data_IF_823920187185
#
_entry.id   IF_823920187185
#
_cell.length_a   1.000
_cell.length_b   1.000
_cell.length_c   1.000
_cell.angle_alpha   90.00
_cell.angle_beta   90.00
_cell.angle_gamma   90.00
#
_symmetry.space_group_name_H-M   'P 1'
#
loop_
_entity.id
_entity.type
_entity.pdbx_description
1 polymer ?
#
# COMPACT_ATOMS: atom_id res chain seq x y z
N UNK A 1 -16.22 0.81 11.64
CA UNK A 1 -15.99 -0.36 12.27
C UNK A 1 -14.96 -0.06 13.35
N UNK A 2 -13.99 0.25 14.03
CA UNK A 2 -13.26 0.46 14.94
C UNK A 2 -13.66 1.96 16.16
N UNK A 3 -14.52 3.11 15.43
CA UNK A 3 -15.25 3.86 16.16
C UNK A 3 -16.19 3.57 16.56
N UNK A 4 -17.24 2.10 16.10
CA UNK A 4 -18.61 1.51 15.89
C UNK A 4 -18.16 0.37 17.12
N UNK A 5 -16.80 0.03 17.58
CA UNK A 5 -16.49 -1.25 18.59
C UNK A 5 -16.72 -2.35 17.88
N UNK A 6 -16.75 -2.67 16.92
CA UNK A 6 -16.78 -3.48 15.87
C UNK A 6 -15.35 -4.42 15.91
N UNK A 7 -14.46 -4.09 15.51
CA UNK A 7 -13.18 -4.66 15.90
C UNK A 7 -12.34 -3.59 17.39
N UNK A 8 -11.29 -4.67 17.43
CA UNK A 8 -9.97 -4.22 18.48
C UNK A 8 -9.61 -3.24 17.97
N UNK A 9 -8.59 -2.32 18.82
CA UNK A 9 -7.63 -1.35 18.92
C UNK A 9 -6.84 -2.13 17.56
N UNK A 10 -6.57 -3.67 17.90
CA UNK A 10 -5.64 -4.36 16.99
C UNK A 10 -5.67 -5.00 16.30
N UNK A 11 -7.04 -5.39 15.95
CA UNK A 11 -7.43 -5.19 14.74
C UNK A 11 -7.29 -4.41 13.82
N UNK A 12 -8.14 -3.25 14.18
CA UNK A 12 -7.71 -1.74 13.44
C UNK A 12 -6.04 -1.71 13.18
N UNK A 13 -5.32 -1.35 13.44
CA UNK A 13 -4.13 -1.57 13.55
C UNK A 13 -3.40 -2.48 12.23
N UNK A 14 -3.92 -3.77 12.52
CA UNK A 14 -3.72 -4.65 11.54
C UNK A 14 -4.02 -4.76 10.19
N UNK A 15 -5.46 -4.21 10.35
CA UNK A 15 -6.27 -3.73 8.90
C UNK A 15 -5.76 -2.16 8.19
N UNK A 16 -4.95 -1.45 8.82
CA UNK A 16 -4.38 0.13 8.33
C UNK A 16 -3.57 -0.15 7.65
N UNK A 17 -2.86 -1.33 7.65
CA UNK A 17 -1.51 -1.75 7.26
C UNK A 17 -1.72 -2.33 5.66
N UNK A 18 -2.79 -2.72 5.60
CA UNK A 18 -3.11 -3.84 4.38
C UNK A 18 -4.29 -3.03 3.77
N UNK A 19 -5.34 -2.52 4.13
CA UNK A 19 -6.49 -1.81 3.51
C UNK A 19 -6.35 -0.39 3.10
N UNK A 20 -5.20 0.32 3.14
CA UNK A 20 -4.73 1.51 2.02
C UNK A 20 -3.94 1.35 0.89
N UNK A 21 -4.93 0.50 0.12
CA UNK A 21 -4.34 0.46 -1.50
C UNK A 21 -5.21 0.97 -2.56
N UNK A 22 -4.40 1.27 -3.36
CA UNK A 22 -4.71 2.24 -4.73
C UNK A 22 -5.99 1.45 -5.27
N UNK A 23 -7.07 2.20 -5.51
CA UNK A 23 -8.42 1.59 -6.56
C UNK A 23 -7.93 1.50 -7.80
N UNK A 24 -8.46 0.04 -8.78
CA UNK A 24 -9.01 -0.18 -9.72
C UNK A 24 -8.93 1.03 -10.80
N UNK A 25 -9.79 2.33 -10.35
CA UNK A 25 -9.88 3.39 -11.52
C UNK A 25 -8.77 3.95 -12.13
N UNK A 26 -7.26 3.68 -10.83
CA UNK A 26 -6.83 4.98 -10.60
C UNK A 26 -5.18 3.75 -11.66
N UNK A 27 -5.30 2.52 -11.59
CA UNK A 27 -4.42 1.56 -12.53
C UNK A 27 -4.85 2.11 -14.00
N UNK A 28 -6.12 1.55 -14.28
CA UNK A 28 -7.40 1.13 -15.86
C UNK A 28 -6.78 2.86 -16.29
N UNK A 29 -6.73 4.40 -15.85
CA UNK A 29 -6.92 5.46 -15.82
C UNK A 29 -5.27 5.86 -16.21
N UNK A 30 -4.52 6.00 -15.25
CA UNK A 30 -3.13 6.80 -14.75
C UNK A 30 -2.10 5.69 -15.66
N UNK A 31 -1.83 4.34 -14.90
CA UNK A 31 -1.27 3.58 -16.03
C UNK A 31 -1.73 2.88 -17.36
N UNK A 32 -2.70 2.74 -17.24
CA UNK A 32 -3.17 2.15 -18.48
C UNK A 32 -3.56 3.15 -19.81
N UNK A 33 -4.14 4.20 -19.22
CA UNK A 33 -4.44 5.39 -20.18
C UNK A 33 -3.42 6.33 -20.78
N UNK A 34 -3.14 6.50 -19.34
CA UNK A 34 -2.14 8.25 -19.63
C UNK A 34 -0.71 7.59 -19.88
N UNK A 35 -0.10 6.64 -19.22
CA UNK A 35 1.43 6.12 -19.20
C UNK A 35 1.73 4.90 -20.85
N UNK A 36 1.13 3.89 -20.43
CA UNK A 36 1.25 2.76 -21.63
C UNK A 36 0.01 2.92 -23.09
N UNK A 37 -0.72 3.76 -22.55
CA UNK A 37 -1.71 3.77 -23.97
C UNK A 37 -2.48 2.42 -23.87
N UNK A 38 -2.64 1.40 -23.05
CA UNK A 38 -3.13 0.13 -22.81
C UNK A 38 -3.80 -0.42 -21.74
N UNK A 39 -5.05 -0.41 -21.46
CA UNK A 39 -6.15 -0.32 -20.70
C UNK A 39 -5.81 -1.68 -19.75
N UNK A 40 -4.93 -2.99 -20.97
CA UNK A 40 -4.85 -4.31 -20.25
C UNK A 40 -3.66 -4.48 -19.39
N UNK A 41 -3.04 -3.11 -19.51
CA UNK A 41 -1.16 -3.39 -19.00
C UNK A 41 -1.90 -2.30 -17.46
N UNK A 42 -2.83 -1.63 -17.45
CA UNK A 42 -2.84 -0.95 -16.13
C UNK A 42 -3.72 -2.24 -14.84
N UNK A 43 -4.76 -3.09 -15.91
CA UNK A 43 -4.99 -4.61 -14.86
C UNK A 43 -3.76 -5.34 -14.92
N UNK A 44 -2.93 -5.98 -15.44
CA UNK A 44 -2.18 -6.23 -15.08
C UNK A 44 -1.42 -6.16 -14.10
N UNK A 45 -0.84 -4.64 -14.01
CA UNK A 45 -0.52 -3.76 -12.34
C UNK A 45 -1.10 -3.82 -11.72
N UNK A 46 -2.60 -3.94 -11.86
CA UNK A 46 -3.40 -3.83 -10.76
C UNK A 46 -3.52 -5.40 -10.18
N UNK A 47 -3.51 -6.57 -11.28
CA UNK A 47 -3.62 -8.10 -10.82
C UNK A 47 -2.05 -8.19 -9.56
N UNK A 48 -1.11 -7.63 -9.87
CA UNK A 48 0.43 -8.01 -9.82
C UNK A 48 0.08 -6.84 -8.30
N UNK A 49 -0.56 -5.61 -8.51
CA UNK A 49 -0.36 -4.98 -7.32
C UNK A 49 -1.47 -5.78 -6.08
N UNK A 50 -2.12 -5.92 -6.28
CA UNK A 50 -3.29 -7.26 -5.22
C UNK A 50 -2.35 -8.28 -4.90
N UNK A 51 -1.63 -9.21 -6.00
CA UNK A 51 -1.36 -10.38 -5.90
C UNK A 51 -0.02 -10.04 -4.31
N UNK A 52 1.25 -8.68 -4.58
CA UNK A 52 1.69 -8.09 -3.92
C UNK A 52 1.29 -7.81 -2.59
N UNK A 53 0.15 -7.41 -2.36
CA UNK A 53 -0.72 -6.76 -1.40
C UNK A 53 -1.14 -8.55 -0.38
N UNK A 54 -1.53 -9.59 -0.73
CA UNK A 54 -2.19 -10.94 -0.48
C UNK A 54 -0.58 -11.38 0.15
N UNK A 55 0.52 -11.26 -0.30
CA UNK A 55 2.00 -12.21 -0.48
C UNK A 55 2.18 -11.16 0.70
N UNK A 56 2.07 -9.71 1.16
CA UNK A 56 2.68 -8.62 2.02
C UNK A 56 1.56 -9.15 3.53
N UNK A 57 0.39 -9.32 3.27
CA UNK A 57 -0.43 -10.29 4.38
C UNK A 57 0.05 -11.33 4.84
N UNK A 58 0.36 -12.14 4.62
CA UNK A 58 0.75 -13.92 4.66
C UNK A 58 1.75 -13.57 5.23
N UNK A 59 3.10 -12.62 5.13
CA UNK A 59 4.15 -12.35 5.70
C UNK A 59 4.46 -11.65 7.23
N UNK A 60 3.47 -10.75 7.15
CA UNK A 60 2.86 -9.72 8.08
C UNK A 60 1.84 -10.22 9.49
N UNK A 61 1.14 -10.73 8.65
CA UNK A 61 0.07 -10.89 9.53
C UNK A 61 0.55 -12.43 10.77
N UNK A 62 0.16 -12.47 12.51
CA UNK A 62 0.09 -12.99 12.83
C UNK A 62 -1.35 -13.96 12.48
N UNK A 63 -1.55 -15.34 12.54
CA UNK A 63 -2.47 -16.26 12.42
C UNK A 63 -3.57 -15.71 12.59
N UNK A 64 -4.52 -15.84 11.81
CA UNK A 64 -6.34 -15.34 11.73
C UNK A 64 -6.85 -16.42 13.57
N UNK A 65 -6.95 -15.24 14.14
CA UNK A 65 -7.39 -15.92 15.34
C UNK A 65 -9.52 -15.84 15.14
N UNK A 66 -9.82 -17.14 15.24
CA UNK A 66 -11.29 -16.96 15.45
C UNK A 66 -12.15 -15.42 15.55
N UNK A 67 -12.36 -15.32 14.81
CA UNK A 67 -13.53 -13.70 14.85
C UNK A 67 -15.11 -13.69 15.14
N UNK A 68 -15.05 -13.54 16.19
CA UNK A 68 -16.27 -13.12 16.10
C UNK A 68 -17.36 -12.21 15.79
N UNK A 69 -18.16 -12.44 14.73
CA UNK A 69 -18.68 -11.06 13.91
C UNK A 69 -19.83 -10.56 14.66
N UNK A 70 -19.64 -9.11 15.43
CA UNK A 70 -20.33 -8.62 16.35
C UNK A 70 -21.39 -7.56 15.49
N UNK A 71 -22.70 -8.61 15.20
CA UNK A 71 -23.87 -7.29 14.46
C UNK A 71 -24.01 -6.54 15.11
N UNK A 72 -23.86 -5.32 14.50
CA UNK A 72 -24.56 -4.03 15.18
C UNK A 72 -25.91 -3.55 14.48
N UNK A 73 -26.28 -3.43 15.22
CA UNK A 73 -27.76 -2.80 14.50
C UNK A 73 -27.57 -1.28 14.66
N UNK A 74 -27.39 -1.13 13.22
CA UNK A 74 -27.06 0.68 12.69
C UNK A 74 -29.23 0.88 12.70
N UNK A 75 -28.86 2.21 13.18
CA UNK A 75 -30.10 2.52 12.99
C UNK A 75 -30.12 2.99 11.72
N UNK A 76 -31.43 2.98 11.54
CA UNK A 76 -32.28 3.59 10.28
C UNK A 76 -31.90 4.95 10.38
N UNK A 77 -30.64 5.81 9.53
CA UNK A 77 -31.24 6.88 9.12
C UNK A 77 -31.94 7.51 8.04
N UNK A 78 -32.93 8.47 7.94
CA UNK A 78 -32.95 9.04 6.37
C UNK A 78 -32.10 8.81 5.47
N UNK A 79 -32.82 8.40 4.17
CA UNK A 79 -32.33 8.55 2.93
C UNK A 79 -31.73 9.58 2.48
N UNK A 80 -32.19 10.93 2.48
CA UNK A 80 -32.00 12.61 2.35
C UNK A 80 -30.43 12.66 3.42
N UNK A 81 -30.46 12.26 5.08
CA UNK A 81 -29.70 12.41 5.94
C UNK A 81 -28.40 11.66 5.21
N UNK A 82 -28.45 10.22 4.52
CA UNK A 82 -27.27 9.75 4.71
C UNK A 82 -26.32 9.97 2.96
N UNK A 83 -27.39 10.61 2.25
CA UNK A 83 -27.33 11.27 0.72
C UNK A 83 -26.21 12.67 1.39
N UNK A 84 -26.86 13.88 2.02
CA UNK A 84 -26.29 14.89 2.25
C UNK A 84 -25.00 14.54 3.02
N UNK A 85 -25.00 13.99 4.08
CA UNK A 85 -23.72 13.58 4.80
C UNK A 85 -22.48 12.72 3.82
N UNK A 86 -23.10 11.75 2.69
CA UNK A 86 -22.32 10.72 1.68
C UNK A 86 -21.63 12.53 0.41
N UNK A 87 -22.67 13.42 0.19
CA UNK A 87 -21.82 14.44 0.05
C UNK A 87 -20.59 15.42 0.43
N UNK A 88 -21.06 15.82 1.87
CA UNK A 88 -20.26 16.57 2.54
C UNK A 88 -19.01 15.75 2.90
N UNK A 89 -19.13 14.45 3.22
CA UNK A 89 -17.96 13.58 3.27
C UNK A 89 -16.72 13.16 2.12
N UNK A 90 -17.20 12.96 0.97
CA UNK A 90 -16.73 13.47 -0.78
C UNK A 90 -16.34 14.60 -0.90
N UNK A 91 -16.52 15.49 -0.28
CA UNK A 91 -16.56 16.86 -0.36
C UNK A 91 -15.34 16.89 0.34
N UNK A 92 -14.85 17.06 1.12
CA UNK A 92 -13.75 16.74 2.33
C UNK A 92 -12.74 15.85 2.34
N UNK A 93 -13.30 14.28 1.90
CA UNK A 93 -11.94 13.72 1.38
C UNK A 93 -11.78 14.41 -0.01
N UNK A 94 -12.12 14.68 -0.58
CA UNK A 94 -11.33 15.04 -2.28
C UNK A 94 -10.87 16.80 -1.62
N UNK A 95 -11.21 17.17 -1.21
CA UNK A 95 -10.44 18.68 -0.64
C UNK A 95 -9.01 18.17 0.42
N UNK A 96 -9.04 17.55 0.75
CA UNK A 96 -8.05 17.18 1.31
C UNK A 96 -7.41 16.05 1.12
N UNK A 97 -7.26 15.28 -0.08
CA UNK A 97 -6.73 14.50 -1.23
C UNK A 97 -6.07 15.64 -2.37
N UNK A 98 -6.87 16.69 -2.74
CA UNK A 98 -6.29 17.92 -3.42
C UNK A 98 -5.07 18.59 -2.84
N UNK A 99 -5.35 19.07 -1.74
CA UNK A 99 -4.39 20.36 -0.95
C UNK A 99 -3.13 19.56 -0.68
N UNK A 100 -3.12 18.52 -0.14
CA UNK A 100 -1.42 17.58 0.02
C UNK A 100 -0.98 17.04 -1.74
N UNK A 101 -1.72 16.56 -2.86
CA UNK A 101 -1.34 16.38 -3.67
C UNK A 101 -0.62 18.02 -4.44
N UNK A 102 -1.02 18.80 -3.97
CA UNK A 102 -0.98 20.08 -4.48
C UNK A 102 0.53 20.60 -4.11
N UNK A 103 0.46 20.42 -2.36
CA UNK A 103 1.49 20.64 -1.72
C UNK A 103 2.54 19.95 -2.15
N UNK A 104 2.59 18.54 -2.77
CA UNK A 104 3.61 17.89 -2.62
C UNK A 104 3.90 18.75 -4.19
N UNK A 105 3.07 18.44 -4.69
CA UNK A 105 3.42 19.25 -6.09
C UNK A 105 4.31 20.08 -6.10
N UNK A 106 3.74 21.35 -5.87
CA UNK A 106 4.53 22.48 -5.48
C UNK A 106 6.30 22.09 -4.74
N UNK A 107 6.05 21.23 -4.02
CA UNK A 107 7.41 21.03 -3.73
C UNK A 107 8.44 20.42 -4.25
N UNK A 108 7.36 19.30 -5.54
CA UNK A 108 8.48 18.85 -6.26
C UNK A 108 8.97 20.14 -7.47
N UNK A 109 7.88 20.93 -7.48
CA UNK A 109 8.21 22.01 -9.04
C UNK A 109 9.52 23.03 -8.63
N UNK A 110 9.61 23.34 -6.95
CA UNK A 110 10.47 24.03 -7.01
C UNK A 110 11.82 22.94 -6.77
N UNK A 111 12.20 21.52 -6.25
CA UNK A 111 13.11 20.98 -6.42
C UNK A 111 13.68 20.78 -7.67
N UNK A 112 13.09 20.81 -8.94
CA UNK A 112 13.02 20.79 -10.20
C UNK A 112 13.40 21.94 -10.73
N UNK A 113 12.74 23.51 -10.23
CA UNK A 113 13.70 24.48 -10.58
C UNK A 113 14.99 24.62 -10.41
N UNK A 114 14.90 24.09 -8.62
CA UNK A 114 16.31 24.19 -8.39
C UNK A 114 17.36 23.65 -9.12
N UNK A 115 17.53 22.24 -9.64
CA UNK A 115 18.04 21.52 -10.78
C UNK A 115 18.56 20.14 -10.10
N UNK A 116 17.92 20.35 -8.34
CA UNK A 116 18.78 19.88 -7.68
C UNK A 116 18.82 18.31 -8.29
N UNK A 117 18.28 17.84 -8.82
CA UNK A 117 18.17 16.06 -9.18
C UNK A 117 18.63 15.88 -10.86
N UNK A 118 18.61 16.85 -11.53
CA UNK A 118 18.77 17.43 -13.06
C UNK A 118 19.94 16.70 -13.75
N UNK A 119 20.93 16.26 -12.63
CA UNK A 119 22.06 15.42 -13.39
C UNK A 119 21.56 13.20 -13.09
N UNK A 120 20.70 13.40 -12.60
CA UNK A 120 20.06 11.98 -12.54
C UNK A 120 19.49 11.31 -13.31
N UNK A 121 19.81 10.44 -13.84
CA UNK A 121 18.52 9.49 -14.71
C UNK A 121 17.29 9.63 -14.32
N UNK A 122 15.94 9.84 -15.43
CA UNK A 122 15.09 10.07 -15.60
C UNK A 122 14.27 9.40 -14.31
N UNK A 123 14.87 7.43 -14.58
CA UNK A 123 14.11 6.26 -13.91
C UNK A 123 14.35 7.13 -12.32
N UNK A 124 15.76 7.32 -11.69
CA UNK A 124 15.77 7.63 -10.57
C UNK A 124 14.90 9.09 -10.18
N UNK A 125 14.93 10.19 -11.17
CA UNK A 125 14.13 11.40 -10.75
C UNK A 125 12.53 10.86 -10.57
N UNK A 126 12.11 9.78 -11.37
CA UNK A 126 10.72 9.47 -11.28
C UNK A 126 10.60 8.54 -9.69
N UNK A 127 11.63 7.31 -9.49
CA UNK A 127 11.54 7.07 -8.20
C UNK A 127 11.43 8.09 -6.76
N UNK A 128 12.32 9.53 -7.22
CA UNK A 128 12.71 10.38 -5.81
C UNK A 128 11.52 10.90 -5.81
N UNK A 129 10.57 11.62 -7.50
CA UNK A 129 9.23 12.57 -7.35
C UNK A 129 8.48 11.62 -7.02
N UNK A 130 8.39 10.37 -7.28
CA UNK A 130 6.93 9.37 -7.16
C UNK A 130 7.14 8.82 -5.37
N UNK A 131 7.94 9.22 -5.02
CA UNK A 131 8.39 8.95 -3.68
C UNK A 131 7.53 10.16 -2.20
N UNK A 132 7.72 11.02 -3.31
CA UNK A 132 6.82 12.35 -2.21
C UNK A 132 5.46 12.66 -2.91
N UNK A 133 5.52 12.31 -3.69
CA UNK A 133 3.77 12.53 -4.61
C UNK A 133 3.81 11.70 -5.95
N UNK A 134 2.75 10.25 -5.67
CA UNK A 134 2.81 9.29 -6.67
C UNK A 134 2.49 9.60 -8.34
N UNK A 135 1.97 10.73 -8.85
CA UNK A 135 1.20 11.30 -9.50
C UNK A 135 2.30 11.86 -10.78
N UNK A 136 3.33 12.48 -9.99
CA UNK A 136 4.19 13.03 -10.52
C UNK A 136 5.10 12.37 -10.80
N UNK A 137 5.56 11.11 -10.27
CA UNK A 137 6.65 10.24 -10.46
C UNK A 137 6.56 9.60 -11.33
N UNK A 138 4.72 8.99 -11.67
CA UNK A 138 4.95 8.21 -12.42
C UNK A 138 4.62 8.46 -14.24
N UNK A 139 3.97 9.79 -14.07
CA UNK A 139 3.98 10.80 -15.02
C UNK A 139 5.79 11.02 -15.78
N UNK A 140 7.11 11.10 -15.21
CA UNK A 140 8.20 10.75 -15.64
C UNK A 140 9.10 9.70 -15.89
N UNK A 141 7.95 8.51 -15.11
CA UNK A 141 8.12 7.49 -15.98
C UNK A 141 7.65 6.68 -17.46
N UNK A 142 6.66 7.79 -18.66
CA UNK A 142 6.58 7.69 -19.40
C UNK A 142 7.29 7.93 -20.49
N UNK A 143 7.79 6.90 -21.41
CA UNK A 143 8.67 6.38 -22.19
C UNK A 143 9.84 5.76 -21.76
N UNK A 144 9.97 5.70 -20.80
CA UNK A 144 11.34 5.00 -20.09
C UNK A 144 11.00 3.26 -20.18
N UNK A 145 12.55 2.63 -20.08
CA UNK A 145 12.89 1.65 -20.40
C UNK A 145 11.63 0.28 -19.33
N UNK A 146 12.01 1.32 -18.03
CA UNK A 146 11.98 0.67 -16.73
C UNK A 146 10.05 1.41 -16.36
N UNK A 147 9.70 1.86 -16.57
CA UNK A 147 7.96 2.58 -16.48
C UNK A 147 7.18 1.28 -15.54
N UNK A 148 7.25 0.10 -16.41
CA UNK A 148 6.50 -0.64 -15.73
C UNK A 148 7.01 -1.19 -14.38
N UNK A 149 7.73 -1.63 -14.01
CA UNK A 149 8.29 -2.18 -12.84
C UNK A 149 8.44 -0.71 -11.80
N UNK A 150 9.21 0.59 -12.54
CA UNK A 150 8.94 1.75 -11.52
C UNK A 150 7.43 1.92 -11.08
N UNK A 151 6.13 1.78 -12.17
CA UNK A 151 4.74 2.31 -11.53
C UNK A 151 4.32 1.27 -10.86
N UNK A 152 4.99 0.22 -10.70
CA UNK A 152 4.52 -1.08 -10.02
C UNK A 152 5.50 -1.11 -8.46
N UNK A 153 6.52 -0.25 -8.47
CA UNK A 153 6.78 -0.08 -7.33
C UNK A 153 5.80 1.21 -6.48
N UNK A 154 6.18 2.05 -7.60
CA UNK A 154 5.52 3.50 -7.07
C UNK A 154 3.72 3.23 -6.55
N UNK A 155 3.08 2.20 -7.23
CA UNK A 155 1.74 1.91 -6.99
C UNK A 155 1.55 1.20 -5.67
N UNK A 156 2.79 0.62 -5.35
CA UNK A 156 3.13 -0.34 -4.00
C UNK A 156 3.41 0.20 -2.72
N UNK A 157 4.12 1.52 -3.09
CA UNK A 157 4.42 2.07 -1.80
C UNK A 157 3.34 3.33 -2.09
N UNK A 158 2.86 3.84 -3.13
CA UNK A 158 1.91 5.19 -2.78
C UNK A 158 2.50 6.63 -2.38
N UNK A 159 3.63 6.78 -1.75
CA UNK A 159 3.83 8.04 -2.19
C UNK A 159 3.88 8.70 -0.68
N UNK A 160 4.61 9.92 0.01
CA UNK A 160 4.98 10.56 1.30
C UNK A 160 3.42 11.02 1.43
N UNK A 161 3.11 12.02 0.35
CA UNK A 161 1.61 12.54 0.22
C UNK A 161 0.73 11.57 0.69
N UNK A 162 0.46 10.45 0.46
CA UNK A 162 -1.11 9.23 0.53
C UNK A 162 -0.55 8.96 1.79
N UNK A 163 0.62 8.47 2.35
CA UNK A 163 0.81 8.17 3.58
C UNK A 163 0.84 9.26 4.86
N UNK A 164 1.01 10.27 4.49
CA UNK A 164 0.27 11.50 5.53
C UNK A 164 -0.91 11.50 5.32
N UNK A 165 -1.45 11.43 4.65
CA UNK A 165 -3.37 11.61 4.23
C UNK A 165 -3.74 10.18 5.15
N UNK A 166 -3.03 9.12 4.87
CA UNK A 166 -3.80 8.00 6.01
C UNK A 166 -3.43 8.44 7.33
N UNK A 167 -2.53 8.70 7.31
CA UNK A 167 -1.33 8.84 8.83
C UNK A 167 -2.49 9.44 9.71
N UNK A 168 -3.42 10.95 8.90
CA UNK A 168 -4.08 11.87 9.75
C UNK A 168 -5.37 11.06 9.92
N UNK A 169 -5.88 10.34 9.61
CA UNK A 169 -6.96 9.53 9.40
C UNK A 169 -7.31 8.76 11.37
N UNK A 170 -6.47 7.84 10.93
CA UNK A 170 -6.20 7.07 12.46
C UNK A 170 -5.53 7.72 13.28
N UNK A 171 -4.78 8.69 12.72
CA UNK A 171 -4.24 10.08 14.46
C UNK A 171 -5.23 10.27 14.90
N UNK A 172 -6.46 10.80 14.70
CA UNK A 172 -7.53 11.18 15.14
C UNK A 172 -8.07 10.34 15.85
N UNK A 173 -7.91 9.05 15.76
CA UNK A 173 -8.40 8.11 16.51
C UNK A 173 -7.78 7.90 17.89
N UNK A 174 -5.92 8.04 17.93
CA UNK A 174 -5.70 7.62 18.82
C UNK A 174 -4.93 6.15 18.78
N UNK A 175 -4.95 5.95 17.22
CA UNK A 175 -4.64 4.78 16.81
C UNK A 175 -2.77 4.98 16.55
N UNK A 176 -1.97 3.90 16.81
CA UNK A 176 -0.86 4.34 16.19
C UNK A 176 -0.29 2.92 15.45
N UNK A 177 0.13 3.13 14.12
CA UNK A 177 0.35 2.26 13.49
C UNK A 177 2.02 2.08 12.60
N UNK A 178 2.93 1.48 14.16
CA UNK A 178 4.33 1.68 13.64
C UNK A 178 4.94 0.84 12.64
N UNK A 179 4.34 -0.24 12.48
CA UNK A 179 4.87 -1.32 11.14
C UNK A 179 4.29 -0.45 9.59
N UNK A 180 3.49 0.61 9.38
CA UNK A 180 2.61 0.79 8.23
C UNK A 180 3.78 1.17 7.06
N UNK A 181 4.95 1.97 7.21
CA UNK A 181 5.53 2.31 6.25
C UNK A 181 6.57 1.44 5.72
N UNK A 182 7.20 0.13 6.81
CA UNK A 182 7.75 -0.53 6.06
C UNK A 182 7.26 -1.85 5.69
N UNK A 183 5.89 -2.00 5.65
CA UNK A 183 5.38 -2.82 4.86
C UNK A 183 4.58 -2.30 3.49
N UNK A 184 4.38 -0.65 3.62
CA UNK A 184 4.31 -0.48 2.39
C UNK A 184 5.30 -0.30 1.35
N UNK A 185 6.69 -0.49 1.94
CA UNK A 185 7.69 -0.42 1.45
C UNK A 185 7.61 -1.73 0.64
N UNK A 186 7.56 -2.84 1.76
CA UNK A 186 7.51 -4.27 1.33
C UNK A 186 6.55 -4.12 0.36
N UNK A 187 5.33 -3.79 0.42
CA UNK A 187 4.57 -4.09 -1.21
C UNK A 187 4.69 -3.34 -2.36
N UNK A 188 5.38 -2.15 -2.21
CA UNK A 188 6.15 -1.42 -3.93
C UNK A 188 7.22 -2.59 -3.55
N UNK A 189 8.14 -2.72 -3.55
CA UNK A 189 9.28 -4.10 -3.65
C UNK A 189 8.90 -4.79 -4.17
N UNK A 190 8.15 -5.61 -3.85
CA UNK A 190 7.67 -6.73 -3.91
C UNK A 190 6.43 -6.64 -5.34
N UNK A 191 6.01 -5.62 -5.04
CA UNK A 191 5.25 -5.22 -7.07
C UNK A 191 5.74 -4.83 -7.58
N UNK A 192 7.16 -4.32 -7.51
CA UNK A 192 8.34 -4.02 -8.53
C UNK A 192 9.22 -5.40 -8.66
N UNK A 193 9.28 -6.23 -7.98
CA UNK A 193 10.19 -7.75 -8.50
C UNK A 193 8.96 -8.43 -8.97
N UNK A 194 7.70 -8.48 -8.80
CA UNK A 194 6.96 -9.43 -9.51
C UNK A 194 6.60 -8.89 -10.68
N UNK A 195 6.12 -7.63 -11.20
CA UNK A 195 6.44 -6.99 -12.40
C UNK A 195 7.89 -7.29 -13.34
N UNK A 196 8.57 -7.25 -12.82
CA UNK A 196 10.10 -7.73 -13.59
C UNK A 196 9.82 -9.17 -13.80
N UNK A 197 9.63 -9.91 -12.65
CA UNK A 197 9.04 -11.19 -13.27
C UNK A 197 8.30 -11.55 -14.31
N UNK A 198 7.03 -10.61 -14.41
CA UNK A 198 6.30 -10.63 -15.46
C UNK A 198 6.67 -10.50 -16.74
N UNK A 199 7.87 -9.51 -16.90
CA UNK A 199 8.35 -9.15 -18.28
C UNK A 199 9.50 -10.19 -18.45
N UNK A 200 9.67 -10.83 -17.41
CA UNK A 200 10.84 -12.19 -18.47
C UNK A 200 9.51 -13.31 -19.06
N UNK A 201 8.52 -13.13 -18.96
CA UNK A 201 7.33 -14.17 -19.29
C UNK A 201 6.48 -15.24 -18.42
N UNK A 202 5.55 -15.32 -18.77
CA UNK A 202 4.29 -16.13 -17.32
C UNK A 202 5.29 -17.07 -16.91
N UNK A 203 5.92 -17.85 -17.23
CA UNK A 203 6.41 -19.09 -16.69
C UNK A 203 7.25 -19.01 -15.56
N UNK A 204 8.17 -17.73 -16.16
CA UNK A 204 9.28 -17.44 -15.01
C UNK A 204 8.58 -16.71 -13.87
N UNK A 205 6.89 -15.47 -13.75
CA UNK A 205 6.37 -15.34 -12.85
C UNK A 205 5.50 -16.13 -12.02
N UNK A 206 5.17 -17.11 -12.83
CA UNK A 206 4.42 -18.10 -11.85
C UNK A 206 5.64 -19.49 -11.02
N UNK A 207 6.69 -19.51 -11.74
CA UNK A 207 7.96 -19.80 -10.84
C UNK A 207 8.48 -18.94 -10.37
N UNK A 208 8.87 -17.24 -10.30
CA UNK A 208 9.16 -16.90 -8.93
C UNK A 208 8.48 -16.38 -7.84
N UNK A 209 6.63 -16.44 -7.83
CA UNK A 209 6.00 -16.42 -6.96
C UNK A 209 6.04 -17.58 -6.65
N UNK A 210 5.87 -18.76 -6.68
CA UNK A 210 5.69 -19.98 -5.68
C UNK A 210 7.08 -20.25 -5.15
N UNK A 211 8.44 -19.94 -5.53
CA UNK A 211 9.55 -19.88 -5.27
C UNK A 211 9.50 -19.06 -3.73
N UNK A 212 8.81 -18.02 -3.92
CA UNK A 212 8.70 -16.64 -2.91
C UNK A 212 7.60 -16.72 -1.83
N UNK A 213 6.51 -17.43 -2.51
CA UNK A 213 5.50 -18.48 -0.92
C UNK A 213 5.98 -19.38 -0.05
N UNK A 214 7.37 -20.13 -1.16
CA UNK A 214 7.43 -21.54 -0.25
C UNK A 214 8.60 -20.53 0.83
N UNK A 215 9.62 -20.22 -0.18
CA UNK A 215 10.53 -19.42 1.01
C UNK A 215 9.67 -18.41 1.86
N UNK A 216 9.00 -17.82 1.92
CA UNK A 216 8.18 -16.81 2.42
C UNK A 216 7.23 -17.88 3.67
N UNK A 217 6.88 -18.84 3.16
CA UNK A 217 6.29 -19.97 4.48
C UNK A 217 7.35 -20.50 5.20
N UNK A 218 8.76 -21.00 4.70
CA UNK A 218 9.99 -21.32 5.57
C UNK A 218 10.43 -20.61 6.48
N UNK A 219 10.51 -18.82 6.16
CA UNK A 219 10.65 -17.79 7.10
C UNK A 219 9.65 -17.48 7.89
N UNK A 220 8.70 -17.87 7.59
CA UNK A 220 7.38 -17.72 8.61
C UNK A 220 7.46 -18.65 9.87
N UNK A 221 8.01 -20.08 9.23
CA UNK A 221 8.07 -21.27 10.25
C UNK A 221 9.35 -20.96 11.22
N UNK A 222 10.08 -20.58 10.73
CA UNK A 222 11.36 -20.42 11.70
C UNK A 222 11.45 -19.67 12.26
N UNK A 223 10.64 -18.63 12.03
CA UNK A 223 10.34 -17.38 12.68
C UNK A 223 9.33 -17.70 14.19
N UNK A 224 8.26 -18.63 14.03
CA UNK A 224 7.42 -19.09 14.89
C UNK A 224 8.28 -19.94 15.56
N UNK A 225 9.17 -21.09 14.99
CA UNK A 225 9.77 -21.67 16.27
C UNK A 225 10.92 -20.78 17.13
N UNK A 226 11.67 -19.96 16.63
CA UNK A 226 12.16 -18.94 17.40
C UNK A 226 11.72 -17.95 18.54
N UNK A 227 10.38 -17.55 17.96
CA UNK A 227 9.32 -16.96 19.14
C UNK A 227 8.80 -17.89 19.75
N UNK A 228 9.01 -19.21 20.07
CA UNK A 228 7.78 -20.38 20.52
C UNK A 228 8.80 -20.68 21.69
N UNK A 229 10.42 -21.22 21.03
CA UNK A 229 11.68 -21.41 21.89
C UNK A 229 12.09 -20.24 22.66
N UNK A 230 11.95 -19.05 22.22
CA UNK A 230 11.99 -17.80 23.29
C UNK A 230 10.67 -18.11 24.52
N UNK A 231 9.67 -18.03 24.14
CA UNK A 231 8.83 -18.73 25.44
C UNK A 231 8.73 -19.12 26.64
N UNK A 232 9.43 -20.31 26.04
CA UNK A 232 9.60 -21.49 27.07
C UNK A 232 10.82 -21.49 27.32
N UNK A 233 12.02 -20.81 27.16
CA UNK A 233 13.49 -20.18 27.64
C UNK A 233 12.29 -19.06 28.93
N UNK A 234 11.71 -18.74 28.64
CA UNK A 234 11.64 -17.36 29.60
C UNK A 234 10.38 -18.11 30.77
N UNK A 235 9.28 -18.89 30.41
CA UNK A 235 8.73 -19.34 31.20
C UNK A 235 9.40 -20.72 32.32
N UNK A 236 10.48 -20.95 32.00
CA UNK A 236 11.18 -21.92 32.57
C UNK A 236 12.46 -21.39 33.69
N UNK A 237 12.89 -20.20 32.93
CA UNK A 237 13.45 -18.73 34.02
C UNK A 237 12.85 -18.27 34.92
N UNK A 238 11.26 -18.13 34.58
CA UNK A 238 10.74 -17.43 36.16
C UNK A 238 9.75 -18.60 37.15
N UNK A 239 10.18 -20.03 36.35
CA UNK A 239 9.91 -21.12 37.74
C UNK A 239 11.13 -21.80 39.17
N UNK A 240 12.60 -20.95 38.81
CA UNK A 240 13.27 -20.96 39.42
C UNK A 240 13.68 -19.52 40.03
#
# INVERSE_FOLDING_TARGET
>A
MYEDGIISKHEAQQAIVFCNNSGPGFFVGMLGGYIFQDTVVGLVLYAIHILSAILCTYLFQPRAKDYTLKRINHEKKSFAQNFTQAISASCEAMLNVSALVVLFSIIISILDALKLFSALPQNIQALIFGSLELTSGIALTKNTVNSFAICAFLMGWGGLCVHLQAMAIWNKQGLSVRNYLPAKLLHGLLSAFLALSFMQGIVTFIITSLIFIIICGILRNFIKFGVEKRKDLLYNTSKR
#
